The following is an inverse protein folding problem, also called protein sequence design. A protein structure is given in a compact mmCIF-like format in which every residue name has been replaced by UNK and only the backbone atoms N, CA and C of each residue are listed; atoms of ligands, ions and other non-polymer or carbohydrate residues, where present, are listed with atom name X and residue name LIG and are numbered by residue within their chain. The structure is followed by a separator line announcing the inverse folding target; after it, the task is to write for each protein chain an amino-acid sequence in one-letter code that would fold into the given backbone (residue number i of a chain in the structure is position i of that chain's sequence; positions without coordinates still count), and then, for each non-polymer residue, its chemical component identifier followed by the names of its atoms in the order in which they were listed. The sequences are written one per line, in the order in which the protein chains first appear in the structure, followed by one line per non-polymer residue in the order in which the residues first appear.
data_IF_455484302387
#
_entry.id   IF_455484302387
#
_cell.length_a   1.000
_cell.length_b   1.000
_cell.length_c   1.000
_cell.angle_alpha   90.00
_cell.angle_beta   90.00
_cell.angle_gamma   90.00
#
_symmetry.space_group_name_H-M   'P 1'
#
loop_
_entity.id
_entity.type
_entity.pdbx_description
1 polymer ?
#
# COMPACT_ATOMS: atom_id res chain seq x y z
N UNK A 1 -16.37 74.21 9.04
CA UNK A 1 -15.32 73.32 9.32
C UNK A 1 -15.68 71.99 9.76
N UNK A 2 -16.00 70.73 8.55
CA UNK A 2 -16.60 69.71 8.58
C UNK A 2 -15.51 68.80 8.64
N UNK A 3 -15.54 68.21 9.79
CA UNK A 3 -14.40 67.02 10.21
C UNK A 3 -14.63 65.80 9.89
N UNK A 4 -14.03 65.24 8.59
CA UNK A 4 -14.55 63.59 7.99
C UNK A 4 -14.08 62.72 8.84
N UNK A 5 -14.66 62.00 9.17
CA UNK A 5 -13.99 60.69 10.31
C UNK A 5 -13.84 59.64 9.21
N UNK A 6 -12.55 59.14 8.87
CA UNK A 6 -12.02 57.88 8.60
C UNK A 6 -12.44 56.76 8.99
N UNK A 7 -13.57 55.91 8.75
CA UNK A 7 -13.39 54.55 9.60
C UNK A 7 -12.62 53.62 9.10
N UNK A 8 -11.19 53.35 9.37
CA UNK A 8 -10.59 52.54 8.73
C UNK A 8 -11.32 50.55 9.47
N UNK A 9 -11.82 50.02 8.22
CA UNK A 9 -12.37 48.83 8.93
C UNK A 9 -11.02 47.87 8.73
N UNK A 10 -10.74 47.01 10.10
CA UNK A 10 -9.40 46.15 10.09
C UNK A 10 -10.43 45.02 9.38
N UNK A 11 -9.97 44.30 8.22
CA UNK A 11 -10.19 43.29 7.42
C UNK A 11 -9.10 42.00 8.28
N UNK A 12 -9.89 41.02 9.81
CA UNK A 12 -9.37 40.12 9.92
C UNK A 12 -9.70 38.66 8.95
N UNK A 13 -8.41 38.85 8.28
CA UNK A 13 -8.39 37.46 7.43
C UNK A 13 -8.00 36.43 8.25
N UNK A 14 -9.13 35.40 8.82
CA UNK A 14 -8.92 34.52 9.10
C UNK A 14 -8.38 33.03 7.96
N UNK A 15 -6.33 33.09 8.44
CA UNK A 15 -6.11 31.93 8.02
C UNK A 15 -7.02 30.55 8.60
N UNK A 16 -7.48 30.04 8.28
CA UNK A 16 -8.14 28.38 8.71
C UNK A 16 -6.52 27.93 8.17
N UNK A 17 -6.15 27.51 9.65
CA UNK A 17 -4.82 26.67 9.71
C UNK A 17 -5.88 25.20 9.80
N UNK A 18 -4.93 24.67 7.90
CA UNK A 18 -5.32 23.44 7.87
C UNK A 18 -4.44 22.41 8.74
N UNK A 19 -5.01 21.60 9.58
CA UNK A 19 -4.06 20.89 10.47
C UNK A 19 -3.04 20.13 9.91
N UNK A 20 -1.75 20.17 10.13
CA UNK A 20 -0.56 19.67 9.64
C UNK A 20 -0.32 18.28 9.98
N UNK A 21 -1.43 17.98 11.28
CA UNK A 21 -0.93 16.88 11.56
C UNK A 21 -2.24 15.30 10.91
N UNK A 22 -1.17 14.46 10.58
CA UNK A 22 -2.18 13.03 10.30
C UNK A 22 -1.52 12.03 11.22
N UNK A 23 -2.80 11.22 11.13
CA UNK A 23 -2.72 9.50 12.03
C UNK A 23 -2.12 9.32 10.88
N UNK A 24 -0.81 8.61 11.26
CA UNK A 24 0.48 7.38 10.78
C UNK A 24 0.05 6.11 11.70
N UNK A 25 -0.77 5.20 10.55
CA UNK A 25 -1.02 3.74 11.11
C UNK A 25 0.15 2.64 10.57
N UNK A 26 1.05 2.18 11.48
CA UNK A 26 1.89 1.18 10.95
C UNK A 26 1.02 -0.14 11.29
N UNK A 27 1.10 -1.18 10.54
CA UNK A 27 1.03 -2.33 10.17
C UNK A 27 2.63 -3.48 10.58
N UNK A 28 2.43 -4.20 11.51
CA UNK A 28 3.79 -4.85 11.64
C UNK A 28 3.69 -6.31 12.16
N UNK A 29 4.42 -7.34 11.94
CA UNK A 29 4.66 -8.75 12.63
C UNK A 29 5.15 -8.81 13.53
N UNK A 30 4.08 -9.59 14.43
CA UNK A 30 4.50 -9.79 16.01
C UNK A 30 5.42 -10.97 16.11
N UNK A 31 5.49 -11.60 15.20
CA UNK A 31 6.09 -13.21 15.33
C UNK A 31 7.72 -12.60 15.68
N UNK A 32 7.99 -11.91 15.36
CA UNK A 32 10.32 -11.78 15.78
C UNK A 32 10.06 -11.48 17.59
N UNK A 33 8.82 -11.15 18.18
CA UNK A 33 8.87 -10.67 19.76
C UNK A 33 9.13 -9.40 20.11
N UNK A 34 9.22 -8.53 18.96
CA UNK A 34 10.10 -7.31 18.98
C UNK A 34 8.66 -6.03 18.99
N UNK A 35 7.67 -6.35 18.18
CA UNK A 35 6.43 -5.91 17.99
C UNK A 35 5.09 -6.28 18.83
N UNK A 36 4.04 -5.28 19.27
CA UNK A 36 3.01 -5.84 20.12
C UNK A 36 1.43 -5.78 19.22
N UNK A 37 1.78 -5.04 18.01
CA UNK A 37 0.42 -5.00 17.05
C UNK A 37 0.92 -4.13 16.30
N UNK A 38 -0.58 -2.88 16.42
CA UNK A 38 -0.88 -1.69 15.22
C UNK A 38 -0.48 -0.80 15.98
N UNK A 39 0.58 0.17 15.42
CA UNK A 39 0.62 1.39 16.31
C UNK A 39 0.00 2.55 15.71
N UNK A 40 -0.03 3.34 15.96
CA UNK A 40 -0.71 4.77 15.68
C UNK A 40 0.33 5.77 16.62
N UNK A 41 0.45 6.95 15.44
CA UNK A 41 1.41 8.15 15.44
C UNK A 41 0.72 9.17 15.04
N UNK A 42 1.03 10.41 15.74
CA UNK A 42 0.75 11.71 14.84
C UNK A 42 1.86 12.16 14.41
N UNK A 43 1.68 12.32 12.88
CA UNK A 43 2.73 12.87 12.16
C UNK A 43 2.67 14.10 11.59
N UNK A 44 3.64 14.93 11.89
CA UNK A 44 3.21 16.40 11.26
C UNK A 44 4.32 16.39 10.08
N UNK A 45 3.34 16.23 8.91
CA UNK A 45 3.48 16.80 7.55
C UNK A 45 4.65 17.77 7.30
N UNK A 46 4.78 19.28 8.24
CA UNK A 46 5.42 20.37 8.05
C UNK A 46 7.34 20.08 8.24
N UNK A 47 7.06 19.04 9.75
CA UNK A 47 8.54 18.99 10.07
C UNK A 47 9.01 17.16 9.92
N UNK A 48 8.40 16.70 9.56
CA UNK A 48 8.53 15.28 9.07
C UNK A 48 8.45 14.44 11.05
N UNK A 49 7.96 15.54 12.01
CA UNK A 49 8.21 14.74 13.31
C UNK A 49 6.71 13.48 14.08
N UNK A 50 7.28 12.74 14.18
CA UNK A 50 6.33 11.98 14.77
C UNK A 50 6.59 11.49 16.36
N UNK A 51 4.86 11.04 16.61
CA UNK A 51 4.70 11.02 18.46
C UNK A 51 3.79 10.18 18.62
N UNK A 52 4.28 8.77 19.00
CA UNK A 52 3.21 7.49 19.01
C UNK A 52 2.49 8.76 20.37
N UNK A 53 1.60 7.82 19.76
CA UNK A 53 -0.12 7.98 20.26
C UNK A 53 -1.07 6.32 21.29
N UNK A 54 -0.77 5.64 20.92
CA UNK A 54 -1.01 4.33 20.93
C UNK A 54 -0.58 3.08 20.47
N UNK A 55 -1.32 2.10 20.38
CA UNK A 55 -1.24 0.76 20.59
C UNK A 55 -2.09 -0.22 20.28
N UNK A 56 -2.71 -0.88 19.18
CA UNK A 56 -3.77 -1.78 18.79
C UNK A 56 -2.82 -3.09 19.31
N UNK A 57 -3.14 -3.45 20.56
CA UNK A 57 -2.34 -4.88 21.03
C UNK A 57 -3.17 -5.75 19.87
N UNK A 58 -2.15 -6.70 19.61
CA UNK A 58 -2.66 -8.12 18.81
C UNK A 58 -1.17 -9.22 18.99
N UNK A 59 -1.45 -10.34 19.23
CA UNK A 59 -0.65 -11.27 19.42
C UNK A 59 -0.21 -11.79 18.13
N UNK A 60 -0.67 -11.66 16.97
CA UNK A 60 -0.41 -11.99 15.87
C UNK A 60 -0.20 -11.16 14.76
N UNK A 61 0.41 -11.09 13.61
CA UNK A 61 0.83 -10.03 12.35
C UNK A 61 -0.36 -9.55 12.01
N UNK A 62 -0.55 -8.39 12.01
CA UNK A 62 -1.42 -7.36 11.48
C UNK A 62 -0.82 -6.94 10.30
N UNK A 63 -0.16 -7.06 9.45
CA UNK A 63 0.99 -7.42 8.42
C UNK A 63 0.14 -6.07 7.37
N UNK A 64 -0.77 -5.75 6.92
CA UNK A 64 -1.55 -5.26 5.96
C UNK A 64 -2.56 -4.87 6.59
N UNK A 65 -2.71 -3.60 6.17
CA UNK A 65 -4.13 -2.50 6.86
C UNK A 65 -5.10 -1.79 5.66
N UNK A 66 -6.30 -1.64 5.75
CA UNK A 66 -6.46 -1.02 5.26
C UNK A 66 -7.47 0.46 5.66
N UNK A 67 -8.10 1.52 5.39
CA UNK A 67 -8.99 2.53 6.13
C UNK A 67 -9.96 2.53 5.36
N UNK A 68 -11.56 2.54 6.18
CA UNK A 68 -12.83 3.23 5.32
C UNK A 68 -12.23 4.25 5.47
N UNK A 69 -13.09 4.74 3.81
CA UNK A 69 -12.77 6.43 3.33
C UNK A 69 -13.10 7.80 4.31
N UNK A 70 -14.05 6.92 5.79
CA UNK A 70 -14.75 8.11 6.80
C UNK A 70 -13.31 7.99 7.61
N UNK A 71 -12.56 7.05 7.54
CA UNK A 71 -11.28 6.58 8.62
C UNK A 71 -12.34 6.32 9.89
N UNK A 72 -12.93 5.62 9.87
CA UNK A 72 -13.75 5.11 11.68
C UNK A 72 -13.39 3.56 11.37
N UNK A 73 -13.06 3.31 10.33
CA UNK A 73 -12.58 1.54 10.95
C UNK A 73 -11.41 1.27 10.20
N UNK A 74 -10.82 0.21 10.66
CA UNK A 74 -9.88 0.13 10.15
C UNK A 74 -9.61 -1.67 9.99
N UNK A 75 -9.19 -2.23 8.38
CA UNK A 75 -9.55 -3.48 8.72
C UNK A 75 -8.34 -4.47 7.98
N UNK A 76 -7.66 -5.29 8.99
CA UNK A 76 -6.12 -5.73 9.21
C UNK A 76 -6.33 -7.19 8.51
N UNK A 77 -5.13 -7.69 8.12
CA UNK A 77 -5.17 -8.97 8.12
C UNK A 77 -4.46 -9.51 9.16
N UNK A 78 -4.78 -10.77 9.51
CA UNK A 78 -4.53 -11.65 10.51
C UNK A 78 -3.74 -12.56 10.63
N UNK A 79 -2.56 -13.19 11.04
CA UNK A 79 -2.07 -14.43 11.11
C UNK A 79 -0.88 -14.70 12.15
N UNK A 80 -1.32 -15.86 12.76
CA UNK A 80 -0.86 -16.74 14.11
C UNK A 80 -0.85 -17.68 13.99
N UNK A 81 0.38 -18.09 14.01
CA UNK A 81 0.13 -19.84 13.53
C UNK A 81 -0.05 -20.04 12.27
N UNK A 82 -1.33 -21.08 12.64
CA UNK A 82 -1.92 -21.61 11.68
C UNK A 82 -3.05 -21.03 11.21
N UNK A 83 -3.62 -19.84 11.89
CA UNK A 83 -4.77 -19.29 12.03
C UNK A 83 -4.62 -18.10 11.39
N UNK A 84 -5.26 -18.16 10.02
CA UNK A 84 -5.53 -16.45 9.36
C UNK A 84 -6.88 -15.93 8.87
N UNK A 85 -7.01 -14.95 8.81
CA UNK A 85 -8.14 -14.38 9.46
C UNK A 85 -8.57 -12.48 8.98
N UNK A 86 -9.30 -12.31 8.98
CA UNK A 86 -9.42 -10.73 9.01
C UNK A 86 -10.09 -10.04 9.88
N UNK A 87 -9.44 -8.83 10.65
CA UNK A 87 -10.05 -8.08 11.89
C UNK A 87 -10.61 -6.85 11.24
N UNK A 88 -11.85 -6.63 12.19
CA UNK A 88 -12.36 -5.31 12.07
C UNK A 88 -12.36 -4.21 13.12
N UNK A 89 -11.96 -3.23 13.41
CA UNK A 89 -12.02 -2.26 14.23
C UNK A 89 -12.78 -1.10 13.78
N UNK A 90 -13.28 -0.91 15.26
CA UNK A 90 -13.90 0.74 15.17
C UNK A 90 -12.78 1.57 15.10
N UNK A 91 -12.56 2.66 14.90
CA UNK A 91 -11.55 3.41 14.68
C UNK A 91 -11.28 4.59 15.31
N UNK A 92 -11.06 5.30 16.61
CA UNK A 92 -11.52 6.83 16.68
C UNK A 92 -10.27 7.72 16.41
N UNK A 93 -10.22 8.41 15.18
CA UNK A 93 -9.58 8.82 14.75
C UNK A 93 -8.88 10.42 15.74
N UNK A 94 -9.42 10.86 16.30
CA UNK A 94 -9.37 11.60 17.06
C UNK A 94 -8.74 11.19 18.20
N UNK A 95 -8.75 10.08 18.89
CA UNK A 95 -8.09 9.75 20.31
C UNK A 95 -6.90 8.44 19.97
N UNK A 96 -6.91 8.30 18.72
CA UNK A 96 -5.64 7.31 18.15
C UNK A 96 -6.42 5.80 18.81
N UNK A 97 -7.17 5.46 19.10
CA UNK A 97 -8.31 4.53 20.23
C UNK A 97 -8.74 3.43 18.85
N UNK A 98 -8.67 2.40 19.03
CA UNK A 98 -9.63 1.27 18.24
C UNK A 98 -9.68 -0.21 18.99
N UNK A 99 -11.09 -0.38 18.79
CA UNK A 99 -12.21 -1.32 19.18
C UNK A 99 -12.15 -2.67 18.83
N UNK A 100 -11.52 -3.84 18.38
CA UNK A 100 -12.19 -4.90 17.84
C UNK A 100 -13.43 -5.15 17.62
N UNK A 101 -14.08 -5.05 16.08
CA UNK A 101 -15.40 -5.51 16.14
C UNK A 101 -15.78 -7.05 16.30
N UNK A 102 -15.14 -7.70 15.34
CA UNK A 102 -15.35 -8.74 14.97
C UNK A 102 -13.72 -9.24 13.88
N UNK A 103 -13.83 -10.81 14.12
CA UNK A 103 -12.73 -11.53 13.19
C UNK A 103 -13.44 -12.58 12.49
N UNK A 104 -12.85 -13.07 10.98
CA UNK A 104 -13.18 -14.17 10.39
C UNK A 104 -12.49 -14.30 9.59
N UNK A 105 -12.66 -16.13 9.74
CA UNK A 105 -11.11 -16.68 8.95
C UNK A 105 -11.17 -16.60 7.75
N UNK A 106 -9.98 -15.94 7.40
CA UNK A 106 -9.81 -16.16 5.56
C UNK A 106 -8.90 -16.99 4.89
N UNK A 107 -8.49 -16.61 3.58
CA UNK A 107 -7.54 -17.88 3.01
C UNK A 107 -5.93 -17.82 3.81
N UNK A 108 -5.42 -18.84 3.77
CA UNK A 108 -3.68 -19.27 4.42
C UNK A 108 -3.16 -17.66 3.76
N UNK A 109 -2.93 -17.47 5.19
CA UNK A 109 -1.33 -16.22 5.45
C UNK A 109 -1.86 -15.42 4.12
N UNK A 110 -2.91 -14.26 4.99
CA UNK A 110 -3.48 -13.16 3.69
C UNK A 110 -2.24 -11.97 3.45
N UNK A 111 -2.19 -11.47 3.09
CA UNK A 111 -1.09 -10.14 2.58
C UNK A 111 -1.12 -9.09 2.27
N UNK A 112 -2.76 -8.87 1.49
CA UNK A 112 -3.08 -7.74 1.47
C UNK A 112 -4.56 -7.53 1.72
N UNK A 113 -4.81 -6.40 1.69
CA UNK A 113 -6.38 -6.03 2.04
C UNK A 113 -6.53 -4.76 1.69
N UNK A 114 -7.84 -4.80 0.70
CA UNK A 114 -8.67 -3.24 0.59
C UNK A 114 -10.41 -3.18 0.67
N UNK A 115 -10.93 -2.27 1.08
CA UNK A 115 -11.91 -1.75 1.13
C UNK A 115 -12.43 -0.61 -0.09
N UNK A 116 -13.96 -0.72 -0.27
CA UNK A 116 -14.62 0.36 -0.70
C UNK A 116 -15.95 0.44 0.32
N UNK A 117 -15.93 0.21 1.46
CA UNK A 117 -16.75 0.53 2.73
C UNK A 117 -17.71 -0.41 2.49
N UNK A 118 -17.97 -1.31 1.48
CA UNK A 118 -19.32 -2.13 1.16
C UNK A 118 -19.07 -3.77 1.52
N UNK A 119 -17.53 -4.09 0.84
CA UNK A 119 -16.71 -5.12 0.71
C UNK A 119 -15.59 -4.90 1.16
N UNK A 120 -14.88 -6.24 2.21
CA UNK A 120 -13.58 -6.13 2.28
C UNK A 120 -12.67 -7.20 1.70
N UNK A 121 -11.54 -6.85 0.43
CA UNK A 121 -11.50 -8.00 -0.45
C UNK A 121 -10.28 -8.01 0.19
N UNK A 122 -9.40 -9.53 0.38
CA UNK A 122 -7.83 -9.79 0.29
C UNK A 122 -7.51 -10.58 -0.42
N UNK A 123 -6.12 -10.99 -0.68
CA UNK A 123 -5.15 -11.82 -1.71
C UNK A 123 -4.87 -12.63 -0.05
N UNK A 124 -4.62 -13.94 -0.33
CA UNK A 124 -3.91 -14.75 0.34
C UNK A 124 -2.70 -15.34 -0.33
N UNK A 125 -1.86 -14.89 -0.04
CA UNK A 125 -0.36 -15.47 0.01
C UNK A 125 -0.47 -17.31 -0.11
N UNK A 126 -0.72 -17.60 1.03
CA UNK A 126 0.21 -19.04 1.29
C UNK A 126 -1.16 -19.65 0.78
N UNK A 127 -2.43 -19.27 0.47
CA UNK A 127 -3.52 -20.09 0.01
C UNK A 127 -3.88 -20.02 -1.56
N UNK A 128 -3.07 -19.22 -2.16
CA UNK A 128 -3.08 -18.53 -3.34
C UNK A 128 -4.81 -18.03 -3.73
N UNK A 129 -4.93 -18.02 -2.86
CA UNK A 129 -6.92 -17.17 -2.85
C UNK A 129 -7.02 -15.77 -2.68
N UNK A 130 -8.32 -15.69 -2.77
CA UNK A 130 -8.96 -14.15 -2.73
C UNK A 130 -10.52 -14.34 -1.94
N UNK A 131 -10.05 -13.77 -0.81
CA UNK A 131 -11.36 -13.46 0.18
C UNK A 131 -12.72 -12.21 -0.30
N UNK A 132 -13.89 -12.54 -0.22
CA UNK A 132 -14.98 -11.08 -0.21
C UNK A 132 -15.38 -11.19 0.83
N UNK A 133 -15.49 -10.26 1.71
CA UNK A 133 -16.25 -10.19 3.02
C UNK A 133 -17.53 -9.05 3.08
N UNK A 134 -18.81 -9.10 2.76
CA UNK A 134 -19.18 -7.70 3.28
C UNK A 134 -18.97 -7.10 4.05
N UNK A 135 -19.11 -5.87 4.58
CA UNK A 135 -19.09 -4.93 5.65
C UNK A 135 -20.71 -4.28 6.20
N UNK A 136 -20.59 -4.73 7.37
CA UNK A 136 -22.10 -3.94 7.93
C UNK A 136 -22.04 -2.61 8.64
N UNK A 137 -22.77 -1.98 8.79
CA UNK A 137 -23.36 -0.50 9.14
C UNK A 137 -22.26 -0.33 10.24
N UNK A 138 -22.11 -1.09 11.31
CA UNK A 138 -21.61 -0.63 12.15
C UNK A 138 -19.91 -1.08 12.01
N UNK A 139 -19.29 -0.97 10.61
CA UNK A 139 -17.89 -1.40 10.26
C UNK A 139 -17.78 -3.17 10.51
N UNK A 140 -18.05 -3.74 11.37
CA UNK A 140 -18.02 -5.37 11.33
C UNK A 140 -17.57 -5.84 9.73
N UNK A 141 -17.09 -7.04 9.58
CA UNK A 141 -17.38 -8.03 9.20
C UNK A 141 -18.70 -8.68 8.61
N UNK A 142 -19.11 -8.73 7.59
CA UNK A 142 -20.21 -10.01 7.42
C UNK A 142 -19.76 -10.89 7.27
N UNK A 143 -20.91 -12.02 6.55
CA UNK A 143 -19.87 -13.38 6.23
C UNK A 143 -19.93 -13.14 5.07
N UNK A 144 -18.69 -14.50 4.90
CA UNK A 144 -17.85 -14.27 3.41
C UNK A 144 -18.97 -14.55 2.08
N UNK A 145 -18.66 -13.15 1.55
CA UNK A 145 -19.38 -14.13 0.04
C UNK A 145 -18.57 -14.66 -0.89
N UNK A 146 -17.54 -14.66 -0.64
CA UNK A 146 -17.19 -15.08 -1.55
C UNK A 146 -15.26 -15.47 -1.87
N UNK A 147 -14.90 -17.04 -2.06
CA UNK A 147 -13.52 -17.58 -2.14
C UNK A 147 -13.31 -17.37 -3.58
N UNK A 148 -12.42 -17.03 -4.43
CA UNK A 148 -11.50 -17.60 -5.61
C UNK A 148 -10.53 -18.24 -5.00
N UNK A 149 -10.26 -19.70 -5.48
CA UNK A 149 -9.02 -19.94 -5.76
C UNK A 149 -8.52 -19.88 -6.93
N UNK A 150 -7.35 -19.49 -6.32
CA UNK A 150 -6.71 -19.51 -8.20
C UNK A 150 -5.51 -20.77 -8.12
N UNK A 151 -5.18 -20.96 -9.18
CA UNK A 151 -4.58 -22.40 -9.62
C UNK A 151 -3.63 -22.63 -10.48
N UNK A 152 -2.28 -22.90 -10.11
CA UNK A 152 -1.14 -23.13 -10.83
C UNK A 152 0.01 -22.47 -10.42
N UNK A 153 1.12 -22.88 -11.31
CA UNK A 153 2.56 -22.96 -10.83
C UNK A 153 3.25 -21.94 -11.86
N UNK A 154 4.93 -21.35 -11.59
CA UNK A 154 5.87 -21.07 -12.18
C UNK A 154 7.22 -21.55 -12.27
N UNK A 155 8.27 -21.24 -13.11
CA UNK A 155 9.29 -21.77 -13.00
C UNK A 155 10.23 -21.60 -11.86
N UNK A 156 10.02 -20.18 -11.33
CA UNK A 156 10.98 -20.58 -9.71
C UNK A 156 10.25 -21.26 -8.24
N UNK A 157 11.22 -21.90 -7.60
CA UNK A 157 11.07 -22.29 -6.79
C UNK A 157 10.07 -21.58 -5.78
N UNK A 158 10.02 -21.14 -5.53
CA UNK A 158 9.03 -20.04 -5.26
C UNK A 158 7.59 -19.80 -5.43
N UNK A 159 7.56 -20.49 -6.79
CA UNK A 159 6.50 -20.56 -7.06
C UNK A 159 5.81 -22.17 -7.59
N UNK A 160 5.58 -23.03 -6.22
CA UNK A 160 5.18 -24.33 -6.35
C UNK A 160 3.18 -24.44 -6.52
N UNK A 161 3.08 -23.00 -6.44
CA UNK A 161 1.59 -23.22 -6.32
C UNK A 161 1.09 -21.44 -6.32
N UNK A 162 0.15 -21.61 -6.57
CA UNK A 162 -0.24 -19.70 -6.68
C UNK A 162 -0.23 -19.10 -5.52
N UNK A 163 0.21 -17.68 -5.75
CA UNK A 163 0.16 -17.01 -4.35
C UNK A 163 0.16 -15.07 -5.01
N UNK A 164 -1.57 -15.28 -4.39
CA UNK A 164 -2.36 -14.05 -4.90
C UNK A 164 -1.61 -13.21 -3.67
N UNK A 165 -1.01 -12.07 -4.16
CA UNK A 165 -0.17 -11.29 -3.38
C UNK A 165 -0.48 -9.85 -3.09
N UNK A 166 -1.75 -9.51 -4.20
CA UNK A 166 -2.36 -7.80 -4.26
C UNK A 166 -3.50 -8.41 -5.01
N UNK A 167 -4.54 -7.58 -4.21
CA UNK A 167 -5.96 -6.90 -4.58
C UNK A 167 -6.09 -5.33 -4.78
N UNK A 168 -6.58 -5.18 -6.10
CA UNK A 168 -6.73 -3.36 -6.12
C UNK A 168 -7.64 -2.98 -7.03
N UNK A 169 -8.71 -1.84 -6.50
CA UNK A 169 -9.85 -1.62 -7.25
C UNK A 169 -9.22 -0.69 -8.38
N UNK A 170 -9.76 -1.31 -9.51
CA UNK A 170 -9.91 0.10 -10.71
C UNK A 170 -10.20 1.36 -10.27
N UNK A 171 -9.48 2.59 -10.87
CA UNK A 171 -10.17 4.25 -9.86
C UNK A 171 -11.34 4.42 -10.56
N UNK A 172 -12.25 3.76 -11.17
CA UNK A 172 -13.28 3.62 -11.59
C UNK A 172 -15.06 2.78 -10.95
N UNK A 173 -13.55 1.90 -9.94
CA UNK A 173 -14.13 0.97 -9.40
C UNK A 173 -14.79 -0.31 -10.27
N UNK A 174 -15.07 -0.38 -11.41
CA UNK A 174 -15.94 -1.33 -11.98
C UNK A 174 -15.03 -2.56 -12.11
N UNK A 175 -13.60 -2.79 -11.77
CA UNK A 175 -12.81 -4.03 -11.86
C UNK A 175 -11.83 -4.30 -10.81
N UNK A 176 -11.61 -5.21 -10.15
CA UNK A 176 -10.31 -5.79 -9.19
C UNK A 176 -9.57 -6.61 -10.10
N UNK A 177 -8.35 -5.58 -9.92
CA UNK A 177 -6.94 -6.33 -10.23
C UNK A 177 -6.65 -6.82 -8.94
N UNK A 178 -6.94 -8.78 -9.57
CA UNK A 178 -5.28 -9.26 -8.97
C UNK A 178 -4.24 -9.72 -9.37
N UNK A 179 -3.30 -9.87 -8.57
CA UNK A 179 -1.78 -10.22 -8.83
C UNK A 179 -1.24 -11.45 -8.54
N UNK A 180 -0.91 -12.47 -8.92
CA UNK A 180 -0.49 -14.09 -7.99
C UNK A 180 0.82 -13.96 -8.82
N UNK A 181 1.54 -13.91 -7.54
CA UNK A 181 3.05 -14.36 -7.64
C UNK A 181 3.52 -15.69 -8.00
N UNK A 182 2.83 -16.43 -7.63
CA UNK A 182 3.30 -18.18 -8.01
C UNK A 182 2.92 -18.13 -9.25
N UNK A 183 1.83 -18.05 -10.21
CA UNK A 183 1.53 -18.55 -11.21
C UNK A 183 2.04 -17.04 -12.77
N UNK A 184 2.54 -16.37 -12.02
CA UNK A 184 3.48 -15.28 -12.86
C UNK A 184 1.93 -14.35 -13.46
N UNK A 185 0.77 -14.18 -13.22
CA UNK A 185 -0.58 -13.60 -13.81
C UNK A 185 -1.24 -12.34 -13.08
N UNK A 186 -1.76 -11.08 -13.97
CA UNK A 186 -2.68 -10.45 -13.36
C UNK A 186 -3.82 -10.93 -14.13
N UNK A 187 -4.97 -11.25 -12.81
CA UNK A 187 -6.60 -11.61 -13.26
C UNK A 187 -7.16 -10.31 -12.99
N UNK A 188 -8.27 -9.90 -13.86
CA UNK A 188 -9.31 -8.93 -13.82
C UNK A 188 -10.21 -9.53 -13.93
N UNK A 189 -11.21 -9.13 -12.69
CA UNK A 189 -12.54 -9.45 -12.10
C UNK A 189 -13.16 -8.11 -12.05
N UNK A 190 -14.56 -8.57 -12.99
CA UNK A 190 -15.65 -7.02 -13.04
C UNK A 190 -16.36 -7.17 -11.59
N UNK A 191 -16.28 -6.52 -10.94
CA UNK A 191 -17.21 -5.86 -9.84
C UNK A 191 -18.02 -5.27 -9.64
N UNK A 192 -19.29 -5.60 -9.15
CA UNK A 192 -20.31 -5.18 -8.28
C UNK A 192 -20.60 -5.48 -6.87
N UNK A 193 -20.03 -4.34 -6.15
CA UNK A 193 -20.46 -4.48 -4.73
C UNK A 193 -21.51 -5.28 -4.34
N UNK A 194 -22.62 -4.97 -4.63
CA UNK A 194 -24.04 -5.50 -4.06
C UNK A 194 -24.02 -6.79 -4.46
N UNK A 195 -23.30 -7.20 -5.26
CA UNK A 195 -23.45 -9.33 -5.98
C UNK A 195 -23.14 -9.79 -4.61
N UNK A 196 -24.37 -10.76 -4.92
CA UNK A 196 -23.56 -11.65 -3.80
C UNK A 196 -22.33 -12.73 -4.17
N UNK A 197 -21.92 -12.86 -5.24
CA UNK A 197 -20.92 -13.06 -5.79
C UNK A 197 -19.66 -11.93 -6.33
N UNK A 198 -19.46 -11.22 -5.51
CA UNK A 198 -19.25 -9.56 -6.31
C UNK A 198 -18.09 -9.17 -7.39
N UNK A 199 -17.10 -10.75 -7.13
CA UNK A 199 -15.87 -10.46 -8.43
C UNK A 199 -16.45 -11.68 -9.78
N UNK A 200 -16.18 -11.21 -10.72
CA UNK A 200 -16.87 -12.22 -11.91
C UNK A 200 -15.19 -12.62 -12.86
N UNK A 201 -14.78 -13.50 -12.61
CA UNK A 201 -13.52 -13.43 -13.87
C UNK A 201 -13.73 -13.16 -15.56
N UNK A 202 -13.23 -11.55 -15.76
CA UNK A 202 -13.07 -11.34 -17.08
C UNK A 202 -12.26 -11.51 -18.03
N UNK A 203 -10.98 -11.32 -17.16
CA UNK A 203 -9.80 -11.65 -18.25
C UNK A 203 -8.55 -12.13 -17.31
N UNK A 204 -7.40 -12.90 -17.53
CA UNK A 204 -5.63 -12.93 -16.62
C UNK A 204 -4.88 -12.51 -18.54
N UNK A 205 -3.60 -11.81 -17.79
CA UNK A 205 -2.59 -12.15 -18.67
C UNK A 205 -1.66 -12.51 -17.68
N UNK A 206 -0.33 -13.25 -18.63
CA UNK A 206 0.59 -13.78 -18.48
C UNK A 206 1.84 -12.52 -18.38
N UNK A 207 2.78 -12.61 -17.11
CA UNK A 207 4.36 -11.80 -17.21
C UNK A 207 4.85 -12.73 -17.73
N UNK A 208 6.38 -12.18 -17.60
CA UNK A 208 7.77 -13.08 -17.72
C UNK A 208 7.68 -14.29 -17.13
N UNK A 209 7.88 -15.64 -17.45
CA UNK A 209 8.19 -16.55 -16.62
C UNK A 209 8.92 -16.21 -15.61
N UNK A 210 9.08 -16.55 -14.47
CA UNK A 210 9.65 -16.33 -12.78
C UNK A 210 9.88 -15.16 -12.85
N UNK A 211 8.97 -14.28 -13.29
CA UNK A 211 9.29 -12.92 -12.99
C UNK A 211 8.83 -12.54 -11.20
N UNK A 212 7.44 -13.13 -10.99
CA UNK A 212 7.00 -12.78 -9.80
C UNK A 212 6.22 -11.64 -9.29
N UNK A 213 4.98 -11.43 -10.61
CA UNK A 213 4.76 -10.49 -10.31
C UNK A 213 3.50 -9.91 -8.78
N UNK A 214 3.98 -8.72 -8.32
CA UNK A 214 3.85 -8.91 -6.48
C UNK A 214 2.68 -7.68 -6.43
N UNK A 215 3.35 -6.19 -6.57
CA UNK A 215 2.57 -4.87 -6.46
C UNK A 215 2.15 -4.19 -7.69
N UNK A 216 1.32 -3.90 -7.48
CA UNK A 216 0.49 -2.76 -8.81
C UNK A 216 0.28 -1.36 -8.28
N UNK A 217 0.10 -0.35 -9.29
CA UNK A 217 -0.35 1.08 -8.63
C UNK A 217 -0.67 1.27 -10.16
N UNK A 218 -2.13 2.34 -10.09
CA UNK A 218 -2.62 3.18 -11.55
C UNK A 218 -1.94 4.29 -11.48
N UNK A 219 -1.54 5.03 -12.45
CA UNK A 219 -1.37 6.16 -13.00
C UNK A 219 -2.62 7.18 -12.61
N UNK A 220 -2.86 8.30 -11.99
CA UNK A 220 -3.66 8.94 -11.37
C UNK A 220 -4.99 9.55 -12.64
N UNK A 221 -4.85 9.60 -13.65
CA UNK A 221 -5.73 9.27 -15.06
C UNK A 221 -6.36 8.03 -15.38
N UNK A 222 -5.88 6.76 -14.62
CA UNK A 222 -6.63 5.36 -15.03
C UNK A 222 -6.31 4.76 -16.22
N UNK A 223 -4.96 5.48 -16.78
CA UNK A 223 -4.27 5.13 -18.69
C UNK A 223 -3.79 4.36 -18.51
N UNK A 224 -2.72 4.13 -16.90
CA UNK A 224 -1.56 3.15 -17.23
C UNK A 224 -2.04 2.16 -15.78
N UNK A 225 -0.80 0.84 -15.79
CA UNK A 225 -0.70 0.12 -15.02
C UNK A 225 0.87 -0.27 -14.83
N UNK A 226 1.74 0.12 -13.44
CA UNK A 226 2.64 -0.26 -13.63
C UNK A 226 2.84 -1.35 -12.16
N UNK A 227 3.04 -2.50 -12.60
CA UNK A 227 3.25 -3.52 -12.14
C UNK A 227 4.96 -3.52 -11.14
N UNK A 228 5.28 -4.08 -10.15
CA UNK A 228 6.58 -4.69 -9.50
C UNK A 228 6.80 -5.98 -9.55
N UNK A 229 7.74 -6.49 -9.73
CA UNK A 229 8.23 -7.77 -10.14
C UNK A 229 9.13 -8.32 -8.66
N UNK A 230 9.00 -9.45 -7.91
CA UNK A 230 9.69 -9.57 -6.94
C UNK A 230 10.89 -10.20 -7.21
N UNK A 231 11.15 -10.89 -7.80
CA UNK A 231 12.34 -11.57 -8.43
C UNK A 231 13.35 -11.29 -8.65
N UNK A 232 12.87 -10.46 -10.14
CA UNK A 232 13.89 -10.09 -10.68
C UNK A 232 13.74 -8.48 -10.78
N UNK A 233 12.82 -7.52 -9.65
CA UNK A 233 12.85 -6.60 -9.04
C UNK A 233 12.43 -5.32 -10.20
N UNK A 234 12.30 -5.70 -11.66
CA UNK A 234 12.07 -4.95 -12.85
C UNK A 234 10.34 -4.52 -12.40
N UNK A 235 10.01 -3.44 -13.42
CA UNK A 235 8.64 -2.74 -13.60
C UNK A 235 8.01 -3.29 -15.12
N UNK A 236 6.90 -3.59 -15.10
CA UNK A 236 6.12 -3.86 -16.07
C UNK A 236 5.17 -2.46 -16.16
N UNK A 237 5.02 -2.14 -17.36
CA UNK A 237 4.26 -0.69 -17.72
C UNK A 237 3.24 -1.17 -18.90
N UNK A 238 1.69 -1.39 -18.35
CA UNK A 238 0.59 -1.49 -19.66
C UNK A 238 -0.04 -0.26 -19.69
N UNK A 239 -0.74 0.17 -20.91
CA UNK A 239 -1.84 0.75 -20.94
C UNK A 239 -3.35 -0.18 -20.90
N UNK A 240 -4.12 0.68 -19.17
CA UNK A 240 -5.47 0.25 -19.17
C UNK A 240 -6.53 0.45 -20.01
N UNK A 241 -7.36 -0.22 -20.11
CA UNK A 241 -8.71 0.42 -20.86
C UNK A 241 -9.53 -0.78 -20.93
N UNK A 242 -10.90 -0.87 -19.66
CA UNK A 242 -11.78 -1.17 -19.86
C UNK A 242 -11.77 -2.32 -19.06
N UNK A 243 -11.06 -2.68 -18.35
CA UNK A 243 -10.74 -4.00 -17.74
C UNK A 243 -9.06 -4.62 -18.25
N UNK A 244 -8.81 -4.19 -19.34
CA UNK A 244 -7.71 -4.95 -20.07
C UNK A 244 -6.56 -4.42 -19.90
N UNK A 245 -5.40 -4.85 -20.07
CA UNK A 245 -4.18 -4.95 -19.91
C UNK A 245 -3.24 -5.51 -21.18
N UNK A 246 -2.67 -4.03 -21.42
CA UNK A 246 -2.02 -4.26 -23.06
C UNK A 246 -0.34 -3.93 -22.69
N UNK A 247 0.63 -5.00 -22.29
CA UNK A 247 2.13 -4.72 -22.39
C UNK A 247 2.56 -3.43 -23.31
N UNK A 248 3.16 -2.70 -22.46
CA UNK A 248 4.37 -1.17 -22.94
C UNK A 248 5.70 -1.24 -22.89
N UNK A 249 6.14 -1.59 -21.68
CA UNK A 249 7.38 -1.56 -21.45
C UNK A 249 7.90 -1.74 -20.08
N UNK A 250 9.20 -2.69 -20.19
CA UNK A 250 9.50 -3.33 -19.17
C UNK A 250 11.08 -2.59 -18.59
N UNK A 251 11.20 -2.02 -17.01
CA UNK A 251 12.30 -1.55 -16.98
C UNK A 251 13.00 -2.15 -15.58
N UNK A 252 14.42 -1.97 -15.64
CA UNK A 252 14.97 -2.45 -14.29
C UNK A 252 15.05 -1.20 -13.28
N UNK A 253 15.16 -1.89 -12.00
CA UNK A 253 14.77 -0.77 -10.92
C UNK A 253 16.12 -0.77 -10.07
N UNK A 254 17.60 -1.49 -10.70
CA UNK A 254 18.83 -1.52 -10.04
C UNK A 254 20.18 -0.88 -11.13
N UNK A 255 21.07 -0.59 -10.85
CA UNK A 255 22.11 -0.29 -11.94
C UNK A 255 22.38 -1.46 -12.87
N UNK A 256 23.03 -1.49 -14.27
CA UNK A 256 23.38 -2.72 -14.87
C UNK A 256 24.26 -3.62 -14.34
N UNK A 257 25.08 -3.09 -13.29
CA UNK A 257 26.33 -3.73 -12.71
C UNK A 257 25.71 -3.85 -11.54
N UNK A 258 24.73 -4.01 -10.80
CA UNK A 258 24.02 -4.37 -9.59
C UNK A 258 23.93 -6.36 -9.70
N UNK A 259 24.98 -6.50 -8.77
CA UNK A 259 25.28 -7.82 -8.39
C UNK A 259 24.87 -8.39 -7.21
N UNK A 260 23.38 -9.51 -7.02
CA UNK A 260 23.25 -9.59 -5.42
C UNK A 260 21.97 -9.79 -5.87
N UNK A 261 21.23 -10.68 -4.71
CA UNK A 261 19.74 -10.75 -4.69
C UNK A 261 19.22 -9.56 -4.80
N UNK A 262 18.09 -9.44 -5.46
CA UNK A 262 16.85 -8.60 -5.29
C UNK A 262 15.62 -8.91 -4.92
N UNK A 263 15.05 -8.32 -4.31
CA UNK A 263 13.55 -9.06 -3.92
C UNK A 263 12.20 -7.43 -3.92
N UNK A 264 12.07 -6.90 -5.31
CA UNK A 264 10.92 -6.30 -5.27
C UNK A 264 10.08 -5.89 -4.36
N UNK A 265 9.21 -4.79 -3.90
CA UNK A 265 8.52 -5.06 -3.10
C UNK A 265 7.03 -3.48 -2.93
N UNK A 266 7.54 -2.42 -2.46
CA UNK A 266 6.23 -2.02 -3.02
C UNK A 266 6.22 -1.03 -3.76
N UNK A 267 5.25 -0.75 -5.01
CA UNK A 267 5.33 0.55 -6.17
C UNK A 267 4.62 1.63 -5.83
N UNK A 268 4.63 2.84 -5.80
CA UNK A 268 3.75 3.96 -5.83
C UNK A 268 4.44 5.02 -7.06
N UNK A 269 3.38 5.41 -6.86
CA UNK A 269 3.08 7.00 -7.37
C UNK A 269 3.15 8.01 -6.73
N UNK A 270 3.87 9.29 -6.78
CA UNK A 270 3.34 10.43 -6.45
C UNK A 270 2.04 10.78 -6.45
N UNK A 271 1.18 12.08 -5.91
CA UNK A 271 0.05 12.35 -5.74
C UNK A 271 -0.38 13.10 -7.08
N UNK A 272 1.00 13.94 -8.07
CA UNK A 272 0.98 14.65 -8.81
C UNK A 272 1.16 13.87 -10.32
N UNK A 273 1.36 12.49 -9.90
CA UNK A 273 1.43 11.46 -11.23
C UNK A 273 2.84 11.73 -11.90
N UNK A 274 3.91 12.47 -11.29
CA UNK A 274 5.01 13.07 -12.49
C UNK A 274 5.92 11.86 -11.89
N UNK A 275 6.46 10.99 -10.10
CA UNK A 275 7.09 10.36 -10.21
C UNK A 275 6.86 9.10 -10.04
N UNK A 276 7.44 7.63 -10.25
CA UNK A 276 7.11 6.34 -9.53
C UNK A 276 8.22 6.08 -8.65
N UNK A 277 8.36 5.27 -7.38
CA UNK A 277 8.88 5.02 -6.49
C UNK A 277 8.89 3.43 -6.62
N UNK A 278 9.93 2.38 -6.50
CA UNK A 278 9.67 1.07 -6.16
C UNK A 278 10.76 0.75 -5.86
N UNK A 279 10.76 0.03 -3.55
CA UNK A 279 11.45 -0.52 -2.94
C UNK A 279 12.09 -1.89 -3.38
N UNK A 280 13.37 -2.27 -3.20
CA UNK A 280 13.84 -3.45 -3.47
C UNK A 280 14.59 -4.06 -1.78
N UNK A 281 14.40 -5.13 -1.90
CA UNK A 281 14.85 -5.88 -0.39
C UNK A 281 16.12 -6.73 -1.04
N UNK A 282 16.17 -7.84 -0.06
CA UNK A 282 17.36 -8.74 -0.56
C UNK A 282 18.70 -7.83 -0.59
N UNK A 283 20.14 -8.04 -1.35
CA UNK A 283 21.03 -7.53 -1.43
C UNK A 283 21.05 -5.79 -1.31
N UNK A 284 19.99 -5.43 -2.04
CA UNK A 284 20.05 -3.89 -2.91
C UNK A 284 19.27 -3.04 -1.63
N UNK A 285 18.16 -3.32 -0.94
CA UNK A 285 17.90 -2.41 -0.07
C UNK A 285 17.81 -0.71 -0.42
N UNK A 286 17.14 -0.95 -1.56
CA UNK A 286 17.19 0.74 -2.40
C UNK A 286 15.40 0.99 -2.56
N UNK A 287 15.29 2.29 -2.73
CA UNK A 287 14.03 2.84 -3.47
C UNK A 287 14.54 3.41 -4.94
N UNK A 288 14.34 2.90 -5.92
CA UNK A 288 14.46 3.04 -7.17
C UNK A 288 13.18 4.37 -7.42
N UNK A 289 13.53 5.76 -8.17
CA UNK A 289 13.01 6.65 -9.03
C UNK A 289 12.86 6.63 -10.48
N UNK A 290 11.87 7.07 -10.76
CA UNK A 290 11.03 7.23 -11.61
C UNK A 290 10.68 8.74 -12.57
N UNK A 291 10.69 8.83 -13.50
CA UNK A 291 9.76 10.38 -13.89
C UNK A 291 8.95 9.31 -14.96
N UNK A 292 7.54 9.66 -14.88
CA UNK A 292 6.33 9.28 -15.66
C UNK A 292 6.31 9.91 -16.34
N UNK A 293 6.76 10.00 -17.99
CA UNK A 293 6.07 10.60 -19.15
C UNK A 293 4.41 10.78 -19.67
N UNK A 294 4.25 11.70 -20.30
CA UNK A 294 2.84 12.00 -20.73
C UNK A 294 1.94 10.72 -21.51
N UNK A 295 2.74 10.15 -21.92
CA UNK A 295 2.43 8.72 -22.70
C UNK A 295 2.16 7.20 -21.67
N UNK A 296 2.38 7.71 -20.68
CA UNK A 296 3.20 6.41 -19.16
C UNK A 296 4.16 5.86 -18.94
N UNK A 297 4.87 5.86 -20.05
CA UNK A 297 6.13 4.98 -19.48
C UNK A 297 7.52 5.98 -18.75
N UNK A 298 8.04 4.61 -18.07
CA UNK A 298 9.13 5.31 -17.01
C UNK A 298 10.49 5.78 -17.61
N UNK A 299 11.26 6.81 -17.28
CA UNK A 299 12.16 6.73 -16.87
C UNK A 299 13.33 6.85 -15.90
N UNK A 300 14.11 5.71 -15.54
CA UNK A 300 15.16 5.81 -14.56
C UNK A 300 15.58 7.33 -14.19
N UNK A 301 15.56 7.80 -12.20
CA UNK A 301 16.17 8.85 -12.38
C UNK A 301 17.31 8.62 -11.63
N UNK A 302 17.49 7.60 -10.75
CA UNK A 302 17.98 7.17 -9.95
C UNK A 302 17.59 6.11 -8.79
N UNK A 303 18.89 5.63 -8.31
CA UNK A 303 18.18 4.37 -7.10
C UNK A 303 19.22 5.09 -6.33
N UNK A 304 18.45 4.87 -4.47
CA UNK A 304 19.40 5.70 -3.51
C UNK A 304 19.19 4.36 -2.45
N UNK A 305 19.76 4.16 -1.34
CA UNK A 305 19.48 3.49 -0.47
C UNK A 305 18.81 3.99 0.46
N UNK A 306 17.84 2.95 1.16
CA UNK A 306 17.09 3.29 2.16
C UNK A 306 17.26 3.25 3.59
N UNK A 307 18.91 3.14 3.76
CA UNK A 307 18.96 3.01 4.71
C UNK A 307 19.00 2.51 6.09
N UNK A 308 18.11 1.08 5.55
CA UNK A 308 18.04 0.21 6.52
C UNK A 308 17.91 -0.75 5.65
N UNK A 309 17.36 -2.02 6.69
CA UNK A 309 17.36 -3.88 5.51
C UNK A 309 15.74 -4.07 5.80
N UNK A 310 15.63 -4.75 4.49
CA UNK A 310 14.43 -5.34 4.21
C UNK A 310 13.22 -3.83 4.38
N UNK A 311 13.15 -3.30 2.81
CA UNK A 311 12.43 -1.94 2.85
C UNK A 311 10.79 -2.92 2.19
N UNK A 312 10.32 -3.37 2.72
CA UNK A 312 9.02 -4.15 2.27
C UNK A 312 7.76 -3.13 1.93
N UNK A 313 7.53 -2.13 2.82
CA UNK A 313 6.80 -0.78 2.33
C UNK A 313 6.94 0.75 2.36
N UNK A 314 6.53 1.32 1.63
CA UNK A 314 6.75 3.19 2.08
C UNK A 314 5.66 3.73 1.46
N UNK A 315 5.43 5.02 2.32
CA UNK A 315 3.97 5.36 1.68
C UNK A 315 4.10 7.05 1.37
N UNK A 316 4.17 7.49 0.75
CA UNK A 316 3.95 9.52 0.44
C UNK A 316 3.17 10.13 1.71
N UNK A 317 3.56 11.11 2.17
CA UNK A 317 2.61 11.92 3.24
C UNK A 317 2.29 12.35 3.15
N UNK A 318 0.78 12.80 3.16
CA UNK A 318 -0.44 13.57 2.19
C UNK A 318 -0.44 15.24 2.01
N UNK A 319 0.95 15.57 2.48
CA UNK A 319 1.35 16.71 1.77
C UNK A 319 2.45 16.28 0.62
N UNK A 320 2.67 15.50 0.33
CA UNK A 320 3.85 14.70 -0.65
C UNK A 320 5.42 15.14 -0.65
N UNK A 321 5.74 15.65 0.63
CA UNK A 321 7.03 16.34 0.77
C UNK A 321 7.59 15.18 1.40
N UNK A 322 7.16 14.03 2.32
CA UNK A 322 8.23 13.14 2.99
C UNK A 322 7.71 11.61 2.00
N UNK A 323 8.49 10.55 1.96
CA UNK A 323 8.39 9.52 2.11
C UNK A 323 8.82 8.77 3.08
N UNK A 324 7.93 7.73 3.89
CA UNK A 324 8.32 6.87 5.00
C UNK A 324 8.71 5.46 4.29
N UNK A 325 9.80 4.59 4.53
CA UNK A 325 10.24 3.58 4.16
C UNK A 325 10.01 2.82 5.20
N UNK A 326 9.13 1.63 5.83
CA UNK A 326 9.29 0.86 6.76
C UNK A 326 10.42 -0.59 6.37
N UNK A 327 11.35 -0.68 7.42
CA UNK A 327 11.92 -1.67 7.27
C UNK A 327 12.05 -2.70 8.44
N UNK A 328 11.75 -3.85 7.67
CA UNK A 328 11.34 -5.17 8.17
C UNK A 328 12.15 -5.79 9.24
N UNK A 329 13.95 -5.81 8.63
CA UNK A 329 14.67 -6.18 10.00
C UNK A 329 15.61 -5.23 10.62
N UNK A 330 15.63 -4.19 10.23
CA UNK A 330 16.20 -2.82 11.39
C UNK A 330 15.00 -2.70 12.25
N UNK A 331 14.08 -2.52 11.76
CA UNK A 331 12.61 -1.94 12.95
C UNK A 331 12.71 -0.67 13.11
N UNK A 332 12.72 -0.41 12.08
CA UNK A 332 12.11 1.26 11.94
C UNK A 332 11.65 1.92 10.66
N UNK A 333 11.06 2.99 10.47
CA UNK A 333 10.81 3.70 9.63
C UNK A 333 11.45 4.76 9.31
N UNK A 334 12.41 5.07 8.13
CA UNK A 334 13.18 6.02 7.48
C UNK A 334 12.33 7.40 7.14
N UNK A 335 12.53 8.50 7.38
CA UNK A 335 12.07 9.46 6.41
C UNK A 335 12.69 9.97 5.76
N UNK A 336 12.18 9.91 4.75
CA UNK A 336 13.41 11.15 3.76
C UNK A 336 12.57 12.36 3.09
N UNK A 337 13.21 13.27 2.94
CA UNK A 337 12.58 14.65 2.51
C UNK A 337 13.06 14.16 0.85
N UNK A 338 11.13 14.50 0.41
CA UNK A 338 11.31 14.13 -1.21
C UNK A 338 10.95 15.75 -2.05
N UNK A 339 11.94 16.08 -2.44
CA UNK A 339 12.08 17.00 -4.02
C UNK A 339 10.78 16.69 -4.75
N UNK A 340 9.57 17.54 -4.70
CA UNK A 340 8.37 17.54 -5.48
C UNK A 340 8.84 17.67 -6.91
N UNK A 341 9.54 18.51 -7.40
CA UNK A 341 10.12 18.92 -8.57
C UNK A 341 11.17 18.23 -9.75
N UNK A 342 12.04 17.50 -8.73
CA UNK A 342 12.96 16.11 -9.37
C UNK A 342 12.15 15.01 -8.99
N UNK A 343 11.38 14.44 -7.93
CA UNK A 343 11.15 13.08 -7.30
C UNK A 343 12.42 12.67 -6.77
N UNK A 344 13.41 13.32 -6.60
CA UNK A 344 14.92 12.90 -5.61
C UNK A 344 14.27 13.12 -4.47
N UNK A 345 15.27 11.65 -3.68
CA UNK A 345 15.17 11.68 -1.95
C UNK A 345 16.25 12.43 -1.52
N UNK A 346 16.29 12.82 0.06
CA UNK A 346 17.50 13.30 0.81
C UNK A 346 16.78 12.53 2.04
N UNK A 347 17.82 12.10 2.94
CA UNK A 347 17.85 11.78 4.33
C UNK A 347 17.41 13.08 5.07
N UNK A 348 16.20 12.83 5.77
CA UNK A 348 15.68 13.91 6.78
C UNK A 348 16.27 13.75 8.46
N UNK A 349 17.26 12.93 8.36
CA UNK A 349 17.62 12.42 9.56
C UNK A 349 16.53 12.17 10.51
N UNK A 350 15.00 12.03 10.10
CA UNK A 350 13.97 11.63 10.94
C UNK A 350 13.91 9.90 11.40
N UNK A 351 13.71 9.77 11.97
CA UNK A 351 12.93 7.87 12.13
C UNK A 351 11.70 7.59 13.05
N UNK A 352 11.49 6.73 13.06
CA UNK A 352 10.38 6.22 13.97
C UNK A 352 10.69 4.48 14.14
N UNK A 353 11.62 4.25 15.48
CA UNK A 353 12.03 2.95 15.85
C UNK A 353 10.23 2.25 15.79
N UNK A 354 9.93 1.07 15.70
CA UNK A 354 9.20 0.16 15.07
C UNK A 354 9.49 -1.45 15.30
N UNK A 355 9.08 -2.05 16.09
CA UNK A 355 9.43 -4.06 15.95
C UNK A 355 9.04 -4.23 14.51
N UNK A 356 9.15 -4.98 13.45
CA UNK A 356 8.81 -5.21 11.94
C UNK A 356 8.10 -4.38 11.09
N UNK A 357 7.73 -3.22 11.10
CA UNK A 357 6.85 -2.61 10.48
C UNK A 357 6.72 -2.87 8.87
N UNK A 358 5.60 -2.88 8.40
CA UNK A 358 5.28 -3.76 6.98
C UNK A 358 4.52 -3.28 6.35
N UNK A 359 3.13 -2.53 6.73
CA UNK A 359 2.60 -1.29 6.26
C UNK A 359 2.60 -0.32 7.08
N UNK A 360 2.19 0.73 6.29
CA UNK A 360 2.05 2.30 6.57
C UNK A 360 1.23 2.69 5.66
N UNK A 361 0.12 3.50 6.74
CA UNK A 361 -1.27 4.11 6.05
C UNK A 361 -1.60 5.14 6.74
N UNK A 362 -1.54 6.67 6.07
CA UNK A 362 -1.96 8.03 6.71
C UNK A 362 -3.83 7.64 6.70
N UNK A 363 -4.31 8.73 7.77
CA UNK A 363 -5.47 9.05 8.05
C UNK A 363 -5.93 10.52 7.10
N UNK A 364 -7.00 9.96 6.44
CA UNK A 364 -7.60 11.16 5.22
C UNK A 364 -8.24 11.89 6.07
#
# INVERSE_FOLDING_TARGET
MKKLLLLFSLFYITFSASSQTHKLIVGTFTRANNSEGIYVYNFDTKTAESKALSIIKSPADQGYLALSSDNKFIYSTYMLKDKSAVTAYAFNNNHAEAKMLNQLPAGQNPCYIITDGINVITANYGGGSINVFGVKNDGSLDTEKQLIQHTGSGPDPRQASAHAHQVMFTPDKKYVLAVDLGEDKIYTYSYDAKAEKPLILKTNISTDAGSGPRHLTFSPNGKYVYLAHEFTGKISVFNYHDGNLTFKQQIATTTPNFEGKIDGAAIQISTDGKFLYQTNRGDANTVSIFSIAKNGSLKLIETVSTLGKGPRFFTIDPSGKFLLVAHQYTNDVVIFNRNKKTGKLSDSGKRINVGTPVCLVFSR
#
